data_IF_194499018886
#
_entry.id   IF_194499018886
#
_cell.length_a   1.000
_cell.length_b   1.000
_cell.length_c   1.000
_cell.angle_alpha   90.00
_cell.angle_beta   90.00
_cell.angle_gamma   90.00
#
_symmetry.space_group_name_H-M   'P 1'
#
loop_
_entity.id
_entity.type
_entity.pdbx_description
1 polymer ?
#
# COMPACT_ATOMS: atom_id res chain seq x y z
N UNK A 1 -13.32 -5.53 8.24
CA UNK A 1 -12.97 -4.54 7.78
C UNK A 1 -12.62 -4.57 6.05
N UNK A 2 -12.79 -4.12 5.45
CA UNK A 2 -12.66 -4.49 3.93
C UNK A 2 -10.82 -4.62 3.60
N UNK A 3 -9.94 -3.31 4.51
CA UNK A 3 -8.60 -3.41 4.23
C UNK A 3 -8.08 -5.23 4.86
N UNK A 4 -8.38 -5.68 6.16
CA UNK A 4 -8.58 -6.65 6.29
C UNK A 4 -8.87 -8.24 5.84
N UNK A 5 -9.71 -7.72 5.21
CA UNK A 5 -9.59 -9.10 4.04
C UNK A 5 -8.97 -9.37 3.08
N UNK A 6 -8.63 -7.90 2.81
CA UNK A 6 -7.44 -7.93 1.52
C UNK A 6 -6.19 -8.86 2.08
N UNK A 7 -5.70 -8.05 3.53
CA UNK A 7 -4.35 -8.54 4.03
C UNK A 7 -4.67 -9.88 3.68
N UNK A 8 -5.54 -10.37 4.15
CA UNK A 8 -5.91 -12.27 4.78
C UNK A 8 -5.44 -12.83 3.26
N UNK A 9 -6.46 -12.03 2.32
CA UNK A 9 -6.08 -13.00 0.82
C UNK A 9 -4.70 -12.73 0.25
N UNK A 10 -4.10 -11.60 0.73
CA UNK A 10 -2.83 -11.42 0.24
C UNK A 10 -1.98 -12.82 1.35
N UNK A 11 -2.34 -13.00 2.06
CA UNK A 11 -1.09 -13.61 2.77
C UNK A 11 -1.25 -15.17 2.65
N UNK A 12 -2.42 -15.42 1.99
CA UNK A 12 -3.03 -16.75 1.98
C UNK A 12 -2.70 -17.37 0.46
N UNK A 13 -1.91 -16.33 -0.31
CA UNK A 13 -1.47 -16.29 -1.77
C UNK A 13 -0.11 -16.20 -2.04
N UNK A 14 0.46 -15.84 -0.63
CA UNK A 14 1.87 -15.53 -0.02
C UNK A 14 2.21 -14.20 -0.98
N UNK A 15 1.37 -13.24 -1.13
CA UNK A 15 2.05 -12.34 -1.92
C UNK A 15 2.34 -10.96 -0.66
N UNK A 16 1.85 -11.08 0.21
CA UNK A 16 2.24 -10.55 1.39
C UNK A 16 3.34 -10.06 1.80
N UNK A 17 3.96 -11.30 1.39
CA UNK A 17 5.43 -11.06 1.66
C UNK A 17 6.34 -10.10 0.58
N UNK A 18 5.76 -9.31 -0.59
CA UNK A 18 6.58 -8.72 -1.24
C UNK A 18 5.16 -7.39 -1.13
N UNK A 19 4.09 -7.18 -0.63
CA UNK A 19 3.53 -6.18 -0.73
C UNK A 19 3.32 -5.34 0.48
N UNK A 20 3.21 -4.11 0.50
CA UNK A 20 3.12 -2.87 1.20
C UNK A 20 1.82 -2.45 1.45
N UNK A 21 0.92 -2.62 2.30
CA UNK A 21 -0.62 -1.91 2.39
C UNK A 21 -0.34 -0.64 2.97
N UNK A 22 -0.55 0.61 2.60
CA UNK A 22 -0.52 2.26 3.01
C UNK A 22 -2.25 1.89 3.49
N UNK A 23 -2.35 2.21 4.66
CA UNK A 23 -4.15 2.45 4.90
C UNK A 23 -4.85 3.62 5.65
N UNK A 24 -5.12 4.58 4.88
CA UNK A 24 -6.19 5.71 5.15
C UNK A 24 -7.50 5.46 5.34
N UNK A 25 -7.81 5.09 6.24
CA UNK A 25 -9.69 4.56 6.44
C UNK A 25 -10.61 5.68 6.38
N UNK A 26 -11.40 5.74 6.02
CA UNK A 26 -12.56 6.46 5.55
C UNK A 26 -12.73 7.40 7.39
N UNK A 27 -12.11 6.67 8.56
CA UNK A 27 -12.24 7.17 9.97
C UNK A 27 -10.64 8.05 10.19
N UNK A 28 -10.00 8.20 9.49
CA UNK A 28 -9.29 9.23 9.36
C UNK A 28 -8.75 10.42 9.05
N UNK A 29 -8.53 11.36 8.98
CA UNK A 29 -8.42 13.00 9.00
C UNK A 29 -8.06 12.53 7.25
N UNK A 30 -9.14 14.40 6.64
CA UNK A 30 -9.21 14.15 5.07
C UNK A 30 -7.37 14.48 4.65
N UNK A 31 -6.42 15.08 5.34
CA UNK A 31 -5.18 15.20 5.15
C UNK A 31 -4.43 13.90 5.61
N UNK A 32 -4.72 12.74 5.99
CA UNK A 32 -3.87 11.84 6.10
C UNK A 32 -4.34 10.84 4.51
N UNK A 33 -6.15 11.01 4.55
CA UNK A 33 -6.75 10.14 2.88
C UNK A 33 -6.01 10.88 1.65
N UNK A 34 -5.24 11.88 1.80
CA UNK A 34 -4.41 12.74 0.47
C UNK A 34 -3.02 12.42 0.58
N UNK A 35 -2.30 12.38 1.89
CA UNK A 35 -1.00 12.05 1.80
C UNK A 35 -0.65 10.55 1.47
N UNK A 36 -1.63 9.87 1.70
CA UNK A 36 -1.92 8.01 1.73
C UNK A 36 -0.59 7.30 0.29
N UNK A 37 -1.49 8.27 -0.78
CA UNK A 37 -1.35 8.09 -1.81
C UNK A 37 0.12 8.54 -2.33
N UNK A 38 0.95 9.55 -1.77
CA UNK A 38 2.09 10.17 -1.97
C UNK A 38 3.35 9.59 -0.93
N UNK A 39 2.44 8.78 -0.07
CA UNK A 39 3.41 7.73 0.79
C UNK A 39 3.98 6.36 0.31
N UNK A 40 2.87 5.72 -0.63
CA UNK A 40 2.76 4.46 -1.16
C UNK A 40 3.74 4.68 -2.62
N UNK A 41 3.97 5.87 -3.02
CA UNK A 41 4.39 6.25 -4.84
C UNK A 41 5.83 6.18 -4.13
N UNK A 42 6.21 7.15 -2.89
CA UNK A 42 7.65 7.29 -2.05
C UNK A 42 7.97 6.05 -1.73
N UNK A 43 7.14 4.91 -1.41
CA UNK A 43 7.70 3.41 -0.89
C UNK A 43 8.05 2.64 -2.37
N UNK A 44 7.50 2.72 -3.41
CA UNK A 44 7.60 2.45 -4.21
C UNK A 44 9.17 3.08 -5.18
N UNK A 45 9.16 4.41 -5.23
CA UNK A 45 10.26 5.11 -5.57
C UNK A 45 11.41 4.44 -5.22
N UNK A 46 11.99 4.33 -3.80
CA UNK A 46 12.77 3.41 -3.44
C UNK A 46 13.59 2.30 -3.52
N UNK A 47 12.23 1.68 -4.41
CA UNK A 47 12.59 0.39 -5.38
C UNK A 47 12.54 0.69 -6.28
N UNK A 48 12.46 1.51 -7.52
CA UNK A 48 13.14 1.79 -8.29
C UNK A 48 14.52 2.43 -8.49
N UNK A 49 14.48 3.52 -7.63
CA UNK A 49 15.81 3.91 -7.23
C UNK A 49 17.21 2.96 -7.23
N UNK A 50 16.92 1.67 -6.74
CA UNK A 50 17.60 0.65 -6.80
C UNK A 50 17.70 -0.39 -7.82
N UNK A 51 16.52 -0.24 -9.14
CA UNK A 51 16.84 -0.57 -10.02
C UNK A 51 16.25 -1.80 -9.87
N UNK A 52 15.23 -2.07 -9.11
CA UNK A 52 14.18 -2.89 -8.97
C UNK A 52 12.63 -2.65 -9.58
N UNK A 53 11.70 -3.35 -9.51
CA UNK A 53 10.45 -3.05 -10.18
C UNK A 53 9.16 -2.93 -9.23
N UNK A 54 8.59 -1.96 -9.17
CA UNK A 54 7.59 -1.53 -8.04
C UNK A 54 6.08 -1.41 -8.85
N UNK A 55 5.07 -1.94 -8.35
CA UNK A 55 3.61 -1.73 -8.87
C UNK A 55 3.15 -0.94 -7.44
N UNK A 56 2.19 -0.30 -7.91
CA UNK A 56 1.51 0.57 -6.77
C UNK A 56 0.15 0.61 -7.46
N UNK A 57 -1.25 0.38 -6.54
CA UNK A 57 -2.58 0.70 -6.82
C UNK A 57 -2.86 1.43 -5.62
N UNK A 58 -3.86 2.54 -6.51
CA UNK A 58 -4.47 3.46 -5.33
C UNK A 58 -6.15 3.00 -5.17
N UNK A 59 -6.42 2.71 -3.78
CA UNK A 59 -7.70 2.10 -3.63
C UNK A 59 -8.58 2.86 -2.34
#
# INVERSE_FOLDING_TARGET
STIANIVRKLEENGALAHTVVVAATASESAAMQYISAYSGCTMGEYFMDRGEDALIVYD
#
